data_IF_634924861451
#
_entry.id   IF_634924861451
#
_cell.length_a   1.000
_cell.length_b   1.000
_cell.length_c   1.000
_cell.angle_alpha   90.00
_cell.angle_beta   90.00
_cell.angle_gamma   90.00
#
_symmetry.space_group_name_H-M   'P 1'
#
loop_
_entity.id
_entity.type
_entity.pdbx_description
1 polymer ?
#
# COMPACT_ATOMS: atom_id res chain seq x y z
N UNK A 1 23.51 10.38 -9.31
CA UNK A 1 21.53 10.26 -9.02
C UNK A 1 21.52 9.94 -10.88
N UNK A 2 20.49 8.87 -10.56
CA UNK A 2 19.82 8.74 -11.82
C UNK A 2 18.32 9.54 -11.91
N UNK A 3 18.08 10.07 -13.11
CA UNK A 3 16.62 10.73 -13.57
C UNK A 3 16.35 10.82 -14.79
N UNK A 4 15.40 11.22 -15.10
CA UNK A 4 14.79 11.83 -16.17
C UNK A 4 14.30 13.17 -16.46
N UNK A 5 14.69 13.83 -17.59
CA UNK A 5 14.07 14.78 -18.43
C UNK A 5 12.42 15.29 -17.66
N UNK A 6 11.56 14.41 -18.14
CA UNK A 6 10.66 14.44 -17.40
C UNK A 6 9.74 12.80 -17.54
N UNK A 7 8.71 13.03 -16.63
CA UNK A 7 7.62 11.60 -16.42
C UNK A 7 6.58 11.99 -17.00
N UNK A 8 5.98 11.19 -17.59
CA UNK A 8 4.87 11.50 -18.61
C UNK A 8 3.54 10.23 -17.49
N UNK A 9 2.74 11.51 -16.93
CA UNK A 9 1.68 10.54 -15.87
C UNK A 9 0.13 11.09 -16.01
N UNK A 10 -1.01 10.54 -16.73
CA UNK A 10 -2.14 10.76 -17.35
C UNK A 10 -2.11 12.24 -17.95
N UNK A 11 -1.24 12.02 -19.02
CA UNK A 11 -1.07 13.60 -20.06
C UNK A 11 -0.41 14.70 -19.32
N UNK A 12 0.02 14.44 -18.06
CA UNK A 12 0.70 15.41 -17.15
C UNK A 12 2.15 15.14 -17.90
N UNK A 13 2.71 16.02 -17.74
CA UNK A 13 4.77 16.01 -17.68
C UNK A 13 4.93 16.24 -16.18
N UNK A 14 6.02 15.24 -15.75
CA UNK A 14 6.38 16.02 -14.11
C UNK A 14 7.82 16.23 -14.83
N UNK A 15 8.36 17.50 -14.36
CA UNK A 15 10.04 17.90 -14.52
C UNK A 15 10.58 17.47 -13.39
N UNK A 16 10.89 15.83 -13.57
CA UNK A 16 12.15 15.31 -13.33
C UNK A 16 13.32 15.86 -12.91
N UNK A 17 13.92 16.51 -13.62
CA UNK A 17 15.43 16.84 -13.68
C UNK A 17 15.85 17.92 -12.87
N UNK A 18 14.19 19.06 -13.16
CA UNK A 18 14.19 20.60 -12.59
C UNK A 18 14.01 20.24 -11.23
N UNK A 19 13.36 19.16 -10.62
CA UNK A 19 13.24 19.09 -9.02
C UNK A 19 14.09 18.15 -8.53
N UNK A 20 15.33 17.30 -9.27
CA UNK A 20 16.06 16.76 -8.85
C UNK A 20 17.50 17.64 -8.57
N UNK A 21 17.84 19.35 -9.43
CA UNK A 21 18.53 20.28 -9.45
C UNK A 21 18.29 21.15 -8.38
N UNK A 22 16.76 20.78 -7.87
CA UNK A 22 16.61 21.87 -6.15
C UNK A 22 17.89 21.03 -5.62
N UNK A 23 17.01 19.55 -5.48
CA UNK A 23 17.51 19.16 -4.54
C UNK A 23 19.14 18.83 -4.38
N UNK A 24 19.76 18.82 -5.16
CA UNK A 24 20.97 19.25 -5.73
C UNK A 24 21.99 19.62 -5.50
N UNK A 25 21.45 21.00 -5.24
CA UNK A 25 21.33 22.37 -4.11
C UNK A 25 22.09 22.00 -2.37
N UNK A 26 21.72 21.21 -2.27
CA UNK A 26 21.58 20.68 -0.67
C UNK A 26 22.62 19.36 -0.43
N UNK A 27 22.91 18.30 -1.57
CA UNK A 27 23.28 17.17 -1.63
C UNK A 27 24.97 16.97 -2.27
N UNK A 28 25.90 17.79 -1.52
CA UNK A 28 27.28 17.80 -2.15
C UNK A 28 27.53 16.60 -2.25
N UNK A 29 27.86 15.09 -1.96
CA UNK A 29 27.66 14.13 -2.04
C UNK A 29 27.69 13.41 -3.29
N UNK A 30 26.71 14.35 -4.34
CA UNK A 30 26.62 13.49 -5.58
C UNK A 30 27.45 14.75 -6.24
N UNK A 31 28.24 13.87 -6.76
CA UNK A 31 29.08 14.18 -7.86
C UNK A 31 28.63 14.46 -9.36
N UNK A 32 27.70 13.00 -9.67
CA UNK A 32 27.38 13.10 -10.96
C UNK A 32 26.02 12.48 -10.97
N UNK A 33 25.28 12.93 -12.41
CA UNK A 33 23.67 13.05 -12.72
C UNK A 33 23.66 12.54 -13.84
N UNK A 34 23.14 11.11 -14.30
CA UNK A 34 22.55 10.55 -15.38
C UNK A 34 21.43 10.99 -15.64
N UNK A 35 21.09 11.26 -16.80
CA UNK A 35 19.99 12.24 -17.43
C UNK A 35 19.11 11.16 -18.40
N UNK A 36 18.04 10.27 -18.43
CA UNK A 36 17.10 9.59 -19.28
C UNK A 36 16.53 10.79 -20.26
N UNK A 37 16.47 10.85 -21.71
CA UNK A 37 15.68 11.61 -21.86
C UNK A 37 14.38 10.97 -22.77
N UNK A 38 13.35 10.89 -22.02
CA UNK A 38 11.82 10.42 -21.99
C UNK A 38 11.19 11.41 -23.03
N UNK A 39 11.60 12.70 -23.38
CA UNK A 39 11.06 12.60 -24.99
C UNK A 39 12.04 14.43 -25.31
N UNK A 40 11.38 14.87 -26.03
CA UNK A 40 11.91 16.41 -26.31
C UNK A 40 12.11 18.02 -25.76
N UNK A 41 11.28 17.53 -24.44
CA UNK A 41 10.49 18.43 -23.79
C UNK A 41 12.66 19.06 -22.82
N UNK A 42 12.99 20.00 -23.21
CA UNK A 42 14.03 20.70 -22.99
C UNK A 42 14.60 20.80 -21.20
N UNK A 43 15.21 20.66 -20.63
CA UNK A 43 16.13 20.32 -19.27
C UNK A 43 17.48 20.93 -18.94
N UNK A 44 17.62 21.74 -17.84
CA UNK A 44 19.22 22.60 -17.87
C UNK A 44 20.24 21.43 -17.29
N UNK A 45 20.69 21.40 -17.78
CA UNK A 45 21.98 20.34 -17.93
C UNK A 45 23.46 20.70 -17.60
N UNK A 46 24.05 20.62 -16.33
CA UNK A 46 25.20 21.49 -16.04
C UNK A 46 26.28 20.93 -16.41
N UNK A 47 26.94 21.67 -17.15
CA UNK A 47 28.18 20.97 -17.71
C UNK A 47 29.38 20.88 -16.74
N UNK A 48 29.91 19.20 -16.92
CA UNK A 48 30.59 18.64 -16.01
C UNK A 48 30.20 17.44 -14.56
N UNK A 49 28.81 17.77 -14.62
CA UNK A 49 27.88 17.29 -13.53
C UNK A 49 27.14 16.02 -14.53
N UNK A 50 26.59 16.72 -15.62
CA UNK A 50 24.79 15.88 -16.04
C UNK A 50 25.66 15.36 -16.98
N UNK A 51 25.14 14.54 -17.14
CA UNK A 51 24.95 13.54 -19.09
C UNK A 51 24.05 12.74 -19.35
N UNK A 52 23.81 12.82 -20.34
CA UNK A 52 22.98 11.98 -21.04
C UNK A 52 23.01 10.35 -21.00
N UNK A 53 21.94 9.38 -20.94
CA UNK A 53 22.13 8.19 -20.75
C UNK A 53 22.61 7.66 -21.89
N UNK A 54 21.96 8.27 -22.56
CA UNK A 54 21.77 7.28 -24.07
C UNK A 54 23.33 7.93 -25.06
N UNK A 55 23.76 9.27 -24.70
CA UNK A 55 24.90 9.27 -25.11
C UNK A 55 26.18 8.49 -24.40
N UNK A 56 26.14 7.99 -22.94
CA UNK A 56 27.14 7.41 -22.45
C UNK A 56 26.64 6.39 -22.87
N UNK A 57 25.67 5.43 -22.97
CA UNK A 57 26.03 3.91 -23.14
C UNK A 57 26.02 3.36 -25.01
N UNK A 58 25.80 4.92 -25.82
CA UNK A 58 26.23 4.89 -26.84
C UNK A 58 27.75 4.62 -27.45
N UNK A 59 28.94 4.57 -26.43
CA UNK A 59 30.05 4.25 -26.37
C UNK A 59 30.49 3.00 -25.55
N UNK A 60 29.41 2.37 -24.79
CA UNK A 60 29.58 1.55 -23.90
C UNK A 60 29.26 0.15 -24.01
N UNK A 61 30.20 -1.20 -23.73
CA UNK A 61 30.04 -2.70 -24.24
C UNK A 61 29.03 -2.77 -23.81
N UNK A 62 28.15 -3.59 -24.27
CA UNK A 62 26.98 -4.80 -24.11
C UNK A 62 27.58 -5.52 -23.38
N UNK A 63 28.95 -6.17 -22.85
CA UNK A 63 29.31 -7.10 -21.95
C UNK A 63 30.29 -6.44 -21.13
N UNK A 64 29.29 -6.23 -19.65
CA UNK A 64 29.17 -6.20 -18.55
C UNK A 64 29.50 -7.85 -17.63
N UNK A 65 30.46 -7.84 -17.24
CA UNK A 65 30.65 -8.96 -16.30
C UNK A 65 29.93 -9.04 -14.65
N UNK A 66 29.21 -9.87 -13.97
CA UNK A 66 28.28 -9.14 -13.16
C UNK A 66 29.81 -9.53 -11.89
N UNK A 67 29.57 -8.69 -10.95
CA UNK A 67 30.87 -8.92 -9.66
C UNK A 67 30.05 -9.55 -8.73
N UNK A 68 31.06 -10.44 -7.85
CA UNK A 68 30.74 -11.14 -7.10
C UNK A 68 30.45 -10.83 -5.81
N UNK A 69 29.16 -10.56 -5.55
CA UNK A 69 28.39 -10.19 -3.78
C UNK A 69 28.69 -11.54 -3.15
N UNK A 70 28.95 -10.52 -1.91
CA UNK A 70 28.38 -11.92 -1.06
C UNK A 70 27.03 -12.40 -0.31
N UNK A 71 26.27 -12.91 0.17
CA UNK A 71 24.79 -12.68 0.42
C UNK A 71 24.21 -11.52 1.50
N UNK A 72 25.17 -11.40 2.32
CA UNK A 72 24.93 -10.37 3.51
C UNK A 72 24.94 -8.71 2.63
N UNK A 73 25.69 -9.12 1.39
CA UNK A 73 25.91 -7.28 0.48
C UNK A 73 25.04 -6.77 1.04
N UNK A 74 24.80 -5.03 1.33
CA UNK A 74 23.87 -4.51 0.94
C UNK A 74 23.40 -4.81 -0.83
N UNK A 75 21.91 -4.89 -1.03
CA UNK A 75 21.02 -4.92 -2.49
C UNK A 75 20.65 -3.62 -2.50
N UNK A 76 20.18 -2.94 -1.72
CA UNK A 76 19.51 -1.43 -1.61
C UNK A 76 18.81 -0.82 -0.13
N UNK A 77 18.48 0.66 -0.68
CA UNK A 77 18.13 0.83 0.62
C UNK A 77 16.85 1.72 0.18
N UNK A 78 15.90 1.81 0.91
CA UNK A 78 14.40 2.04 0.53
C UNK A 78 13.88 2.79 1.36
N UNK A 79 13.53 4.07 1.32
CA UNK A 79 13.05 5.05 2.50
C UNK A 79 11.55 5.27 2.88
N UNK A 80 11.24 4.76 3.87
CA UNK A 80 10.04 5.06 4.11
C UNK A 80 9.63 5.89 5.02
N UNK A 81 8.28 6.49 5.11
CA UNK A 81 7.66 7.28 5.79
C UNK A 81 7.15 7.03 7.16
N UNK A 82 8.77 7.23 8.41
CA UNK A 82 8.06 6.90 9.55
C UNK A 82 6.70 7.79 10.00
N UNK A 83 6.10 7.04 11.23
CA UNK A 83 5.62 8.05 12.14
C UNK A 83 6.38 9.14 12.97
N UNK A 84 7.60 9.56 13.19
CA UNK A 84 7.98 10.27 13.45
C UNK A 84 8.56 11.30 12.58
N UNK A 85 8.16 11.52 11.55
CA UNK A 85 8.60 12.33 10.60
C UNK A 85 9.99 12.73 9.78
N UNK A 86 11.06 12.06 9.96
CA UNK A 86 12.57 11.53 9.59
C UNK A 86 12.08 10.50 8.57
N UNK A 87 12.26 10.39 7.48
CA UNK A 87 12.25 8.73 6.80
C UNK A 87 13.13 7.69 7.10
N UNK A 88 13.10 6.46 7.48
CA UNK A 88 13.74 5.82 7.39
C UNK A 88 14.18 5.02 6.34
N UNK A 89 15.14 4.98 5.78
CA UNK A 89 16.44 4.05 4.84
C UNK A 89 16.08 2.40 5.78
N UNK A 90 15.16 1.62 4.75
CA UNK A 90 15.22 0.09 4.82
C UNK A 90 16.51 -0.47 4.29
N UNK A 91 17.05 -1.34 4.77
CA UNK A 91 18.39 -1.97 3.76
C UNK A 91 17.97 -3.13 3.87
N UNK A 92 18.18 -3.94 2.66
CA UNK A 92 17.60 -5.24 2.25
C UNK A 92 19.02 -6.09 1.57
N UNK A 93 19.54 -6.80 2.14
CA UNK A 93 20.47 -7.77 1.22
C UNK A 93 20.36 -8.24 0.34
N UNK A 94 21.24 -9.14 -0.24
CA UNK A 94 21.54 -9.79 -1.73
C UNK A 94 20.92 -11.03 -1.77
N UNK A 95 21.17 -11.75 -1.25
CA UNK A 95 20.76 -13.63 -0.99
C UNK A 95 19.46 -14.06 -0.55
N UNK A 96 19.41 -13.49 0.67
CA UNK A 96 18.00 -13.59 1.47
C UNK A 96 16.72 -12.90 0.83
N UNK A 97 16.55 -11.71 0.50
CA UNK A 97 15.99 -11.21 -0.05
C UNK A 97 15.28 -11.53 -1.34
N UNK A 98 16.61 -11.83 -2.10
CA UNK A 98 16.12 -12.32 -3.80
C UNK A 98 15.34 -13.47 -3.79
N UNK A 99 16.14 -14.58 -2.78
CA UNK A 99 15.05 -16.12 -2.86
C UNK A 99 14.48 -15.51 -2.05
N UNK A 100 14.12 -14.95 -1.16
CA UNK A 100 12.30 -14.80 -0.29
C UNK A 100 11.36 -14.33 -1.53
N UNK A 101 11.82 -13.39 -2.53
CA UNK A 101 11.11 -12.88 -3.23
C UNK A 101 10.86 -13.64 -4.53
N UNK A 102 11.90 -14.84 -4.53
CA UNK A 102 11.60 -15.78 -5.60
C UNK A 102 10.63 -16.50 -6.03
N UNK A 103 10.55 -17.21 -4.24
CA UNK A 103 9.82 -18.09 -3.72
C UNK A 103 8.75 -17.76 -3.60
N UNK A 104 8.25 -16.42 -2.88
CA UNK A 104 6.86 -15.67 -2.71
C UNK A 104 6.38 -15.30 -4.63
N UNK A 105 6.73 -14.70 -4.95
CA UNK A 105 6.41 -14.44 -6.53
C UNK A 105 5.87 -15.84 -6.87
N UNK A 106 7.24 -16.89 -6.74
CA UNK A 106 6.76 -18.14 -8.04
C UNK A 106 5.47 -18.77 -7.55
N UNK A 107 5.29 -18.93 -6.12
CA UNK A 107 4.04 -20.09 -5.26
C UNK A 107 3.29 -19.28 -4.78
N UNK A 108 2.68 -17.64 -4.55
CA UNK A 108 1.52 -17.59 -4.39
C UNK A 108 1.21 -17.12 -5.43
N UNK A 109 1.84 -16.47 -6.82
CA UNK A 109 1.12 -16.30 -7.76
C UNK A 109 1.29 -17.52 -8.71
N UNK A 110 1.37 -18.60 -8.48
CA UNK A 110 1.29 -19.81 -9.06
C UNK A 110 1.67 -19.51 -10.66
N UNK A 111 3.04 -19.09 -10.90
CA UNK A 111 3.95 -18.61 -11.84
C UNK A 111 4.57 -19.60 -12.47
N UNK A 112 3.88 -19.59 -13.95
CA UNK A 112 4.64 -20.98 -15.25
C UNK A 112 5.13 -19.67 -15.93
N UNK A 113 5.63 -20.66 -16.74
CA UNK A 113 6.82 -19.82 -18.09
C UNK A 113 5.86 -19.00 -19.17
N UNK A 114 4.80 -19.25 -19.76
CA UNK A 114 3.71 -18.76 -20.16
C UNK A 114 3.29 -17.59 -19.43
N UNK A 115 3.57 -17.68 -18.15
CA UNK A 115 2.51 -16.44 -17.69
C UNK A 115 3.09 -14.60 -17.97
N UNK A 116 1.87 -13.82 -18.64
CA UNK A 116 2.20 -12.94 -18.37
C UNK A 116 1.93 -12.28 -16.93
N UNK A 117 2.69 -11.18 -16.37
CA UNK A 117 2.28 -11.65 -14.52
C UNK A 117 2.48 -9.54 -15.04
N UNK A 118 1.32 -8.99 -14.54
CA UNK A 118 1.49 -7.66 -14.07
C UNK A 118 0.91 -7.17 -12.66
N UNK A 119 2.07 -6.20 -12.18
CA UNK A 119 2.27 -5.72 -10.76
C UNK A 119 2.05 -4.15 -10.99
N UNK A 120 0.69 -3.90 -10.87
CA UNK A 120 0.29 -2.39 -11.53
C UNK A 120 1.18 -0.88 -10.15
N UNK A 121 1.97 -1.49 -9.30
CA UNK A 121 2.98 -0.52 -8.25
C UNK A 121 3.73 0.20 -8.94
N UNK A 122 3.97 1.20 -8.27
CA UNK A 122 5.66 2.30 -8.60
C UNK A 122 6.58 1.43 -8.03
N UNK A 123 7.63 1.69 -8.54
CA UNK A 123 8.80 1.17 -8.33
C UNK A 123 9.53 1.93 -7.85
N UNK A 124 9.11 3.35 -7.13
CA UNK A 124 9.96 4.02 -5.94
C UNK A 124 9.07 2.82 -4.62
N UNK A 125 8.27 1.93 -4.62
CA UNK A 125 8.09 1.19 -3.59
C UNK A 125 8.21 -0.14 -3.42
N UNK A 126 8.24 -0.95 -2.06
CA UNK A 126 9.01 -2.50 -2.04
C UNK A 126 7.70 -3.16 -3.12
N UNK A 127 6.84 -2.93 -3.70
CA UNK A 127 6.22 -3.42 -4.39
C UNK A 127 6.91 -3.78 -5.49
N UNK A 128 7.28 -2.54 -6.13
CA UNK A 128 7.92 -2.72 -7.30
C UNK A 128 9.19 -3.15 -7.02
N UNK A 129 10.08 -2.83 -6.26
CA UNK A 129 11.31 -3.85 -5.97
C UNK A 129 10.85 -5.65 -6.13
N UNK A 130 10.42 -6.06 -5.04
CA UNK A 130 10.15 -7.14 -5.17
C UNK A 130 9.25 -7.70 -6.24
N UNK A 131 8.20 -7.16 -6.47
CA UNK A 131 7.43 -8.02 -7.68
C UNK A 131 6.93 -6.92 -8.82
N UNK A 132 7.71 -6.45 -9.49
CA UNK A 132 7.75 -5.72 -10.82
C UNK A 132 8.93 -6.10 -11.23
N UNK A 133 10.34 -6.25 -10.20
CA UNK A 133 11.84 -6.32 -11.11
C UNK A 133 11.61 -7.43 -10.24
N UNK A 134 12.57 -7.80 -8.99
CA UNK A 134 13.51 -8.67 -8.68
C UNK A 134 12.80 -10.36 -8.73
N UNK A 135 11.58 -10.48 -8.10
CA UNK A 135 10.86 -11.78 -8.15
C UNK A 135 10.73 -12.44 -9.47
N UNK A 136 9.74 -11.56 -10.20
CA UNK A 136 9.43 -11.69 -11.68
C UNK A 136 10.24 -12.22 -12.72
N UNK A 137 11.62 -11.14 -12.53
CA UNK A 137 12.50 -11.51 -13.70
C UNK A 137 13.69 -12.93 -13.41
N UNK A 138 14.11 -12.76 -11.80
CA UNK A 138 14.57 -13.70 -11.15
C UNK A 138 13.95 -15.38 -11.25
N UNK A 139 12.70 -15.15 -11.51
CA UNK A 139 11.79 -16.42 -12.05
C UNK A 139 12.22 -16.65 -13.58
N UNK A 140 12.47 -15.88 -14.51
CA UNK A 140 12.09 -15.52 -15.91
C UNK A 140 11.29 -15.27 -16.56
N UNK A 141 9.91 -14.46 -15.63
CA UNK A 141 8.52 -14.34 -16.04
C UNK A 141 8.37 -13.16 -16.73
N UNK A 142 7.69 -12.82 -17.50
CA UNK A 142 7.02 -12.01 -18.29
C UNK A 142 6.53 -10.49 -17.33
N UNK A 143 7.55 -9.65 -16.97
CA UNK A 143 6.54 -8.68 -16.10
C UNK A 143 6.83 -7.37 -16.77
N UNK A 144 4.99 -6.68 -16.93
CA UNK A 144 4.71 -5.47 -17.02
C UNK A 144 4.71 -4.50 -16.00
N UNK A 145 5.53 -3.68 -16.83
CA UNK A 145 5.93 -1.89 -16.48
C UNK A 145 4.84 -0.92 -17.34
N UNK A 146 4.22 -0.54 -15.95
CA UNK A 146 3.05 0.59 -16.56
C UNK A 146 3.73 2.03 -16.02
N UNK A 147 3.43 2.90 -16.96
CA UNK A 147 3.86 4.15 -16.78
C UNK A 147 2.55 5.16 -16.52
N UNK A 148 1.47 4.80 -16.56
CA UNK A 148 -0.04 5.60 -16.66
C UNK A 148 -0.23 5.31 -15.36
N UNK A 149 -2.12 5.48 -15.01
CA UNK A 149 -3.05 5.35 -14.21
C UNK A 149 -4.22 4.54 -14.84
N UNK A 150 -4.79 3.59 -13.56
CA UNK A 150 -5.74 3.39 -13.91
C UNK A 150 -7.30 4.17 -14.86
N UNK A 151 -6.89 4.98 -14.74
CA UNK A 151 -8.33 6.29 -15.13
C UNK A 151 -7.71 6.91 -16.45
N UNK A 152 -6.65 7.09 -16.70
CA UNK A 152 -6.51 7.61 -18.26
C UNK A 152 -5.89 6.49 -19.47
N UNK A 153 -6.82 7.24 -20.36
CA UNK A 153 -7.57 8.00 -20.97
C UNK A 153 -8.89 7.90 -20.44
N UNK A 154 -9.69 6.56 -19.70
CA UNK A 154 -10.74 6.67 -19.22
C UNK A 154 -10.36 5.15 -18.28
N UNK A 155 -11.68 4.75 -17.60
CA UNK A 155 -11.21 3.84 -16.04
C UNK A 155 -11.41 2.68 -17.19
N UNK A 156 -11.60 2.80 -18.43
CA UNK A 156 -11.33 1.04 -18.86
C UNK A 156 -9.63 0.70 -18.99
N UNK A 157 -8.89 1.52 -18.77
CA UNK A 157 -7.10 1.30 -19.08
C UNK A 157 -6.52 0.06 -18.63
N UNK A 158 -6.79 -0.18 -17.30
CA UNK A 158 -6.36 -1.50 -16.64
C UNK A 158 -6.81 -2.77 -17.61
N UNK A 159 -8.22 -2.47 -17.96
CA UNK A 159 -8.51 -3.86 -18.21
C UNK A 159 -8.55 -3.84 -19.73
N UNK A 160 -8.43 -2.51 -20.80
CA UNK A 160 -7.40 -2.53 -22.03
C UNK A 160 -6.67 -3.27 -21.98
N UNK A 161 -5.40 -2.84 -21.03
CA UNK A 161 -3.95 -3.59 -20.83
C UNK A 161 -3.93 -4.64 -20.59
N UNK A 162 -4.53 -5.29 -19.82
CA UNK A 162 -5.03 -7.35 -19.45
C UNK A 162 -5.59 -7.68 -20.73
N UNK A 163 -6.33 -7.20 -21.79
CA UNK A 163 -6.69 -7.95 -23.16
C UNK A 163 -5.46 -7.93 -24.11
N UNK A 164 -4.98 -6.76 -24.24
CA UNK A 164 -4.33 -5.97 -25.49
C UNK A 164 -2.92 -7.19 -25.28
N UNK A 165 -2.42 -7.34 -24.00
CA UNK A 165 -1.29 -8.22 -23.65
C UNK A 165 -1.73 -9.47 -23.07
N UNK A 166 -2.94 -10.01 -22.74
CA UNK A 166 -3.12 -11.32 -22.43
C UNK A 166 -2.88 -11.57 -20.98
N UNK A 167 -2.77 -10.34 -20.73
CA UNK A 167 -1.99 -10.68 -18.53
C UNK A 167 -2.84 -12.01 -18.06
N UNK A 168 -2.16 -12.88 -17.11
CA UNK A 168 -2.61 -13.95 -16.68
C UNK A 168 -2.41 -13.92 -15.12
N UNK A 169 -1.93 -13.13 -14.51
CA UNK A 169 -1.89 -12.86 -12.88
C UNK A 169 -1.69 -11.19 -13.14
N UNK A 170 -2.83 -10.77 -12.53
CA UNK A 170 -2.99 -9.41 -12.45
C UNK A 170 -2.98 -9.03 -10.60
N UNK A 171 -1.75 -7.96 -10.28
CA UNK A 171 -1.77 -7.56 -8.99
C UNK A 171 -1.92 -5.90 -8.62
N UNK A 172 -2.83 -5.57 -7.91
CA UNK A 172 -3.38 -4.65 -7.80
C UNK A 172 -3.20 -4.04 -6.17
N UNK A 173 -3.41 -2.98 -6.16
CA UNK A 173 -3.92 -2.19 -4.89
C UNK A 173 -5.26 -1.84 -4.63
N UNK A 174 -5.74 -2.08 -3.20
CA UNK A 174 -7.23 -1.74 -3.06
C UNK A 174 -7.86 -0.39 -3.49
N UNK A 175 -6.87 0.39 -3.12
CA UNK A 175 -7.41 1.78 -3.95
C UNK A 175 -7.59 1.67 -5.56
N UNK A 176 -6.72 1.11 -6.01
CA UNK A 176 -7.55 1.52 -7.54
C UNK A 176 -8.45 0.11 -7.95
N UNK A 177 -8.52 -0.32 -6.96
CA UNK A 177 -9.93 -1.24 -7.47
C UNK A 177 -11.22 -0.62 -6.81
N UNK A 178 -10.70 0.06 -5.67
CA UNK A 178 -12.18 0.68 -5.25
C UNK A 178 -12.33 2.43 -6.28
N UNK A 179 -11.33 2.67 -5.93
CA UNK A 179 -11.46 4.20 -7.72
C UNK A 179 -12.39 3.20 -9.23
N UNK A 180 -11.49 2.14 -9.40
CA UNK A 180 -12.42 1.85 -10.44
C UNK A 180 -13.80 1.42 -10.30
N UNK A 181 -14.37 -0.02 -8.88
CA UNK A 181 -15.68 0.14 -9.17
C UNK A 181 -16.47 1.13 -8.74
N UNK A 182 -15.98 2.58 -8.16
CA UNK A 182 -16.93 3.89 -7.98
C UNK A 182 -17.14 4.40 -9.85
N UNK A 183 -16.33 4.12 -10.60
CA UNK A 183 -16.58 4.31 -12.26
C UNK A 183 -18.01 3.59 -12.15
N UNK A 184 -18.21 2.40 -12.46
CA UNK A 184 -19.02 1.53 -12.66
C UNK A 184 -18.56 0.53 -13.78
N UNK A 185 -19.36 -0.24 -13.66
CA UNK A 185 -19.02 -1.61 -13.79
C UNK A 185 -18.99 -2.04 -15.31
N UNK A 186 -19.89 -0.64 -16.69
CA UNK A 186 -19.07 -0.77 -17.34
C UNK A 186 -18.24 -0.54 -18.49
N UNK A 187 -17.32 0.01 -17.63
CA UNK A 187 -16.05 0.07 -17.73
C UNK A 187 -15.02 -1.98 -18.06
N UNK A 188 -14.70 -1.96 -16.98
CA UNK A 188 -14.69 -3.85 -16.98
C UNK A 188 -15.75 -4.57 -18.12
N UNK A 189 -16.85 -3.96 -18.39
CA UNK A 189 -17.70 -4.91 -18.99
C UNK A 189 -17.61 -4.75 -20.60
N UNK A 190 -16.73 -3.92 -21.16
CA UNK A 190 -15.95 -3.78 -21.97
C UNK A 190 -14.92 -4.67 -22.92
N UNK A 191 -14.47 -5.57 -22.01
CA UNK A 191 -13.23 -6.14 -22.05
C UNK A 191 -13.89 -7.58 -21.88
N UNK A 192 -13.08 -8.85 -22.10
CA UNK A 192 -13.08 -10.37 -22.32
C UNK A 192 -12.49 -10.78 -20.94
N UNK A 193 -11.06 -10.40 -20.53
CA UNK A 193 -10.53 -10.33 -19.23
C UNK A 193 -10.58 -12.08 -19.23
N UNK A 194 -10.40 -12.69 -20.15
CA UNK A 194 -10.19 -14.40 -19.99
C UNK A 194 -8.89 -14.72 -19.90
N UNK A 195 -7.75 -14.19 -20.01
CA UNK A 195 -6.86 -14.35 -20.10
C UNK A 195 -6.42 -14.58 -18.13
N UNK A 196 -6.57 -13.78 -17.47
CA UNK A 196 -6.72 -13.75 -16.17
C UNK A 196 -7.12 -15.37 -15.34
N UNK A 197 -5.87 -15.53 -14.65
CA UNK A 197 -5.67 -16.89 -13.90
C UNK A 197 -5.60 -16.61 -12.47
N UNK A 198 -5.08 -15.38 -12.31
CA UNK A 198 -4.68 -15.45 -10.78
C UNK A 198 -5.00 -13.60 -10.38
N UNK A 199 -5.76 -13.25 -9.79
CA UNK A 199 -5.78 -11.63 -9.04
C UNK A 199 -5.04 -11.70 -7.78
N UNK A 200 -4.29 -10.94 -7.68
CA UNK A 200 -3.90 -10.25 -6.38
C UNK A 200 -4.11 -8.80 -5.62
N UNK A 201 -3.55 -8.79 -4.23
CA UNK A 201 -4.55 -7.43 -3.64
C UNK A 201 -3.34 -6.99 -3.06
N UNK A 202 -2.65 -6.03 -2.32
CA UNK A 202 -1.41 -5.46 -1.97
C UNK A 202 -1.54 -4.06 -1.15
N UNK A 203 -1.42 -3.95 0.06
CA UNK A 203 -0.49 -2.47 0.51
C UNK A 203 -1.69 -2.52 1.19
N UNK A 204 -2.98 -2.07 1.54
CA UNK A 204 -3.84 -2.07 2.78
C UNK A 204 -4.95 -3.52 2.51
N UNK A 205 -5.52 -2.77 4.24
CA UNK A 205 -6.57 -4.03 4.29
C UNK A 205 -7.81 -3.87 2.61
N UNK A 206 -8.14 -4.92 2.35
CA UNK A 206 -9.50 -4.84 1.15
C UNK A 206 -10.52 -5.10 1.73
N UNK A 207 -11.87 -4.29 2.08
CA UNK A 207 -13.12 -4.73 2.56
C UNK A 207 -13.74 -5.90 1.74
N UNK A 208 -14.68 -6.50 2.27
CA UNK A 208 -15.06 -7.92 1.46
C UNK A 208 -16.05 -7.11 0.22
N UNK A 209 -16.61 -6.13 0.57
CA UNK A 209 -17.38 -5.20 -1.05
C UNK A 209 -16.51 -5.14 -2.25
N UNK A 210 -16.11 -4.78 -1.89
CA UNK A 210 -14.61 -4.41 -3.36
C UNK A 210 -13.88 -6.02 -3.20
N UNK A 211 -13.83 -6.82 -2.47
CA UNK A 211 -12.75 -8.03 -2.77
C UNK A 211 -14.25 -8.55 -3.66
N UNK A 212 -15.08 -8.77 -3.55
CA UNK A 212 -16.38 -9.38 -3.73
C UNK A 212 -16.32 -8.67 -5.38
N UNK A 213 -16.28 -7.79 -5.69
CA UNK A 213 -16.49 -6.78 -7.17
C UNK A 213 -15.54 -7.13 -8.01
N UNK A 214 -14.15 -7.28 -7.50
CA UNK A 214 -12.68 -8.09 -7.94
C UNK A 214 -12.70 -9.60 -8.32
N UNK A 215 -13.59 -10.64 -7.93
CA UNK A 215 -13.80 -11.29 -7.66
C UNK A 215 -15.09 -11.74 -8.73
N UNK A 216 -16.06 -11.07 -8.79
CA UNK A 216 -17.33 -10.98 -9.57
C UNK A 216 -16.65 -10.55 -10.82
N UNK A 217 -16.67 -9.40 -10.76
CA UNK A 217 -16.32 -8.38 -12.02
C UNK A 217 -15.49 -8.37 -13.15
N UNK A 218 -14.19 -8.56 -12.24
CA UNK A 218 -12.44 -9.02 -12.94
C UNK A 218 -12.26 -10.25 -12.98
N UNK A 219 -12.51 -10.83 -12.30
CA UNK A 219 -12.15 -12.14 -11.83
C UNK A 219 -13.62 -13.33 -12.44
N UNK A 220 -14.83 -12.49 -12.81
CA UNK A 220 -16.16 -13.40 -13.76
C UNK A 220 -16.35 -14.52 -12.32
N UNK A 221 -16.05 -14.94 -10.83
CA UNK A 221 -16.22 -15.68 -9.75
C UNK A 221 -15.27 -16.97 -10.16
N UNK A 222 -14.19 -17.07 -10.98
CA UNK A 222 -13.35 -18.28 -11.39
C UNK A 222 -12.48 -18.04 -11.32
N UNK A 223 -11.81 -16.72 -10.86
CA UNK A 223 -10.17 -16.83 -10.40
C UNK A 223 -10.13 -16.68 -9.05
N UNK A 224 -8.78 -16.93 -7.84
CA UNK A 224 -8.77 -17.05 -7.29
C UNK A 224 -8.22 -15.21 -6.53
N UNK A 225 -8.11 -14.52 -5.51
CA UNK A 225 -7.41 -13.81 -5.42
C UNK A 225 -6.61 -13.78 -4.23
N UNK A 226 -5.61 -13.31 -4.48
CA UNK A 226 -4.45 -13.70 -3.26
C UNK A 226 -4.56 -12.23 -2.50
N UNK A 227 -4.95 -11.84 -1.14
CA UNK A 227 -4.93 -10.91 -0.75
C UNK A 227 -3.03 -11.17 0.34
N UNK A 228 -2.28 -10.43 -0.02
CA UNK A 228 -1.06 -10.06 0.49
C UNK A 228 -0.26 -9.39 1.10
N UNK A 229 -0.22 -9.32 2.70
CA UNK A 229 0.11 -8.84 3.97
C UNK A 229 1.38 -8.94 3.72
N UNK A 230 1.66 -8.23 3.94
CA UNK A 230 3.87 -7.64 4.15
C UNK A 230 3.89 -6.15 4.07
N UNK A 231 5.26 -5.74 4.40
CA UNK A 231 5.78 -4.01 4.49
C UNK A 231 6.92 -3.82 4.07
N UNK A 232 7.23 -2.98 4.07
CA UNK A 232 9.09 -2.97 3.03
C UNK A 232 9.99 -3.60 4.01
N UNK A 233 9.58 -3.52 5.04
CA UNK A 233 11.12 -3.88 6.15
C UNK A 233 10.71 -5.67 6.21
N UNK A 234 9.65 -6.34 5.64
CA UNK A 234 9.66 -8.09 5.60
C UNK A 234 10.23 -8.55 4.28
N UNK A 235 10.12 -7.30 3.10
CA UNK A 235 11.33 -7.82 1.63
C UNK A 235 10.41 -8.19 1.06
N UNK A 236 9.50 -8.73 1.38
CA UNK A 236 8.61 -9.96 0.19
C UNK A 236 6.86 -10.46 1.48
N UNK A 237 6.56 -11.06 0.66
CA UNK A 237 4.97 -11.56 1.45
C UNK A 237 4.48 -12.61 2.61
N UNK A 238 3.99 -11.93 3.42
CA UNK A 238 4.79 -13.08 4.53
C UNK A 238 3.07 -13.33 5.00
N UNK A 239 2.03 -13.18 4.61
CA UNK A 239 0.67 -13.79 5.00
C UNK A 239 -0.08 -13.91 3.91
N UNK A 240 -0.29 -15.03 3.32
CA UNK A 240 -1.53 -14.30 2.13
C UNK A 240 -1.83 -15.99 1.80
N UNK A 241 -3.47 -16.31 1.20
CA UNK A 241 -3.81 -17.70 0.84
C UNK A 241 -2.38 -17.94 -0.22
N UNK A 242 -2.66 -19.46 -0.59
CA UNK A 242 -2.05 -20.12 -1.87
C UNK A 242 -3.11 -20.77 -2.32
N UNK A 243 -3.23 -20.19 -4.05
CA UNK A 243 -4.14 -20.49 -4.87
C UNK A 243 -3.82 -22.53 -5.32
N UNK A 244 -4.89 -22.61 -5.04
CA UNK A 244 -4.94 -24.30 -4.95
C UNK A 244 -4.71 -24.71 -3.79
N UNK A 245 -4.85 -24.37 -2.77
CA UNK A 245 -4.44 -24.62 -1.22
C UNK A 245 -5.60 -24.13 -0.11
N UNK A 246 -5.97 -22.90 -0.59
CA UNK A 246 -6.76 -22.73 0.33
C UNK A 246 -8.08 -21.94 -0.13
N UNK A 247 -9.29 -22.09 0.90
CA UNK A 247 -10.33 -21.84 0.85
C UNK A 247 -10.25 -20.10 1.11
N UNK A 248 -11.00 -18.94 0.27
CA UNK A 248 -11.04 -17.52 0.38
C UNK A 248 -11.97 -17.14 1.61
N UNK A 249 -11.35 -16.05 1.93
CA UNK A 249 -12.29 -15.67 2.78
C UNK A 249 -12.07 -13.83 2.41
N UNK A 250 -13.27 -13.34 1.97
CA UNK A 250 -13.17 -12.06 1.77
C UNK A 250 -12.64 -11.10 2.45
N UNK A 251 -11.78 -10.19 2.60
CA UNK A 251 -10.60 -9.32 3.60
C UNK A 251 -9.75 -10.07 4.54
N UNK A 252 -9.65 -11.44 4.08
CA UNK A 252 -8.49 -12.03 4.85
C UNK A 252 -7.19 -12.25 4.19
N UNK A 253 -5.71 -12.10 4.73
CA UNK A 253 -4.43 -12.61 4.28
C UNK A 253 -4.48 -14.45 4.45
N UNK A 254 -5.43 -15.06 4.95
CA UNK A 254 -5.54 -16.66 5.19
C UNK A 254 -3.80 -16.94 5.87
N UNK A 255 -3.11 -17.45 4.98
CA UNK A 255 -1.90 -17.91 6.07
C UNK A 255 -0.86 -17.68 6.31
N UNK A 256 0.08 -18.00 6.69
CA UNK A 256 1.34 -17.63 6.85
C UNK A 256 2.16 -18.53 5.53
N UNK A 257 3.00 -17.60 4.92
CA UNK A 257 3.88 -18.47 3.79
C UNK A 257 5.24 -19.30 4.69
N UNK A 258 6.06 -20.33 3.45
CA UNK A 258 6.81 -21.11 4.17
C UNK A 258 7.95 -20.18 4.81
N UNK A 259 8.30 -20.61 6.21
CA UNK A 259 8.82 -19.95 7.08
C UNK A 259 8.85 -19.08 7.92
N UNK A 260 7.39 -18.44 7.68
CA UNK A 260 6.99 -16.94 8.67
C UNK A 260 6.11 -17.98 9.61
N UNK A 261 6.73 -17.53 11.06
CA UNK A 261 6.05 -17.78 12.22
C UNK A 261 5.76 -16.75 13.30
N UNK A 262 3.96 -16.46 12.40
CA UNK A 262 3.27 -15.37 13.21
C UNK A 262 3.02 -15.83 14.24
N UNK A 263 2.55 -14.35 15.34
CA UNK A 263 1.56 -14.04 16.40
C UNK A 263 1.22 -13.40 16.96
N UNK A 264 -0.15 -13.77 17.34
CA UNK A 264 -0.99 -12.70 17.63
C UNK A 264 -1.01 -12.25 19.45
N UNK A 265 -0.12 -11.29 20.00
CA UNK A 265 -0.24 -10.69 21.40
C UNK A 265 -0.31 -10.03 22.01
N UNK A 266 -1.43 -10.24 23.45
CA UNK A 266 -1.73 -9.03 24.12
C UNK A 266 -0.80 -7.94 24.32
N UNK A 267 -0.68 -6.84 25.00
CA UNK A 267 -0.10 -6.10 25.66
C UNK A 267 0.89 -6.37 26.76
N UNK A 268 0.61 -7.49 27.48
CA UNK A 268 1.03 -8.32 28.65
C UNK A 268 2.50 -9.25 27.74
N UNK A 269 1.94 -9.92 26.10
CA UNK A 269 3.25 -10.45 26.19
C UNK A 269 2.71 -11.79 25.78
N UNK A 270 0.90 -12.32 26.26
CA UNK A 270 0.68 -13.23 26.38
C UNK A 270 -0.58 -13.30 24.75
N UNK A 271 -0.38 -14.44 24.45
CA UNK A 271 -0.79 -15.15 23.10
C UNK A 271 -2.55 -14.77 23.08
N UNK A 272 -3.19 -14.18 21.98
CA UNK A 272 -4.41 -14.10 22.00
C UNK A 272 -5.44 -14.96 22.03
N UNK A 273 -6.33 -15.03 22.41
CA UNK A 273 -7.39 -16.56 22.01
C UNK A 273 -8.07 -16.22 20.44
N UNK A 274 -8.86 -17.07 19.94
CA UNK A 274 -9.49 -17.05 19.17
C UNK A 274 -10.38 -15.80 18.87
N UNK A 275 -10.04 -15.67 17.37
CA UNK A 275 -11.18 -13.99 17.11
C UNK A 275 -10.94 -13.03 18.04
N UNK A 276 -9.57 -13.02 19.16
CA UNK A 276 -9.24 -11.51 19.93
C UNK A 276 -8.15 -10.70 18.51
N UNK A 277 -8.39 -9.67 19.25
CA UNK A 277 -7.36 -8.72 18.21
C UNK A 277 -6.56 -8.42 18.80
N UNK A 278 -5.52 -8.47 18.70
CA UNK A 278 -4.01 -8.54 19.27
C UNK A 278 -3.06 -7.52 18.54
N UNK A 279 -1.91 -7.53 18.68
CA UNK A 279 -0.80 -6.95 17.87
C UNK A 279 0.33 -9.01 16.86
N UNK A 280 -0.07 -7.81 16.01
CA UNK A 280 1.24 -9.05 15.15
C UNK A 280 2.46 -8.89 15.37
N UNK A 281 3.22 -10.21 15.59
CA UNK A 281 4.28 -10.49 15.76
C UNK A 281 4.88 -11.58 14.55
N UNK A 282 6.26 -11.17 14.64
CA UNK A 282 6.73 -12.45 14.28
C UNK A 282 8.43 -13.50 14.57
N UNK A 283 7.88 -14.81 15.28
CA UNK A 283 8.80 -15.18 16.12
C UNK A 283 9.77 -15.26 15.97
N UNK A 284 10.25 -15.64 14.40
CA UNK A 284 11.59 -16.13 13.96
C UNK A 284 11.82 -15.49 12.32
N UNK A 285 13.18 -15.11 12.83
CA UNK A 285 13.91 -13.90 11.35
C UNK A 285 13.74 -15.10 10.29
N UNK A 286 12.77 -14.55 8.74
CA UNK A 286 12.93 -15.06 7.47
C UNK A 286 14.15 -14.17 6.66
N UNK A 287 14.07 -15.07 5.60
CA UNK A 287 14.99 -14.74 4.72
C UNK A 287 15.06 -13.66 4.06
N UNK A 288 14.18 -12.92 3.86
CA UNK A 288 13.41 -11.07 3.23
C UNK A 288 13.79 -10.37 4.65
N UNK A 289 13.66 -10.78 5.41
CA UNK A 289 13.86 -9.09 6.48
C UNK A 289 14.91 -8.48 6.13
N UNK A 290 14.48 -6.96 6.20
CA UNK A 290 15.45 -6.06 6.26
C UNK A 290 16.99 -6.10 7.47
N UNK A 291 17.63 -5.48 7.23
CA UNK A 291 19.04 -6.10 8.33
C UNK A 291 19.32 -5.08 9.30
N UNK A 292 18.56 -3.64 9.03
CA UNK A 292 19.29 -2.59 9.89
C UNK A 292 18.47 -1.39 9.12
N UNK A 293 18.26 -0.45 9.26
CA UNK A 293 17.58 0.99 8.97
C UNK A 293 19.37 1.81 8.34
N UNK A 294 19.67 2.78 7.57
CA UNK A 294 20.96 3.02 7.06
C UNK A 294 21.01 4.08 7.98
N UNK A 295 22.56 3.94 8.77
CA UNK A 295 23.20 5.11 9.42
C UNK A 295 22.63 4.87 10.96
N UNK A 296 21.68 3.95 11.27
CA UNK A 296 21.05 3.78 12.29
C UNK A 296 20.12 2.07 12.92
N UNK A 297 21.20 2.08 13.26
CA UNK A 297 20.77 0.07 13.58
C UNK A 297 19.95 0.14 15.10
N UNK A 298 20.58 1.38 16.22
CA UNK A 298 19.61 1.59 17.38
C UNK A 298 18.34 1.94 16.94
N UNK A 299 17.82 2.31 15.93
CA UNK A 299 16.59 2.99 15.67
C UNK A 299 15.81 1.43 15.17
N UNK A 300 16.40 0.97 13.94
CA UNK A 300 16.07 -0.61 13.95
C UNK A 300 15.85 -1.21 15.13
N UNK A 301 16.61 -1.57 15.80
CA UNK A 301 16.62 -2.22 17.39
C UNK A 301 15.15 -1.59 18.21
N UNK A 302 15.21 -0.72 18.40
CA UNK A 302 14.24 -0.05 19.03
C UNK A 302 12.86 0.07 18.78
N UNK A 303 13.21 0.33 16.91
CA UNK A 303 10.65 0.40 16.16
C UNK A 303 10.44 -1.22 16.61
N UNK A 304 11.63 -2.23 16.28
CA UNK A 304 11.12 -3.52 15.79
C UNK A 304 10.80 -4.72 17.03
N UNK A 305 11.85 -4.47 18.11
CA UNK A 305 12.25 -5.55 18.73
C UNK A 305 12.45 -5.08 19.99
N UNK A 306 11.80 -3.85 20.50
CA UNK A 306 12.12 -3.57 22.16
C UNK A 306 10.58 -3.89 22.80
N UNK A 307 9.52 -3.70 21.61
CA UNK A 307 8.00 -4.30 22.79
C UNK A 307 7.88 -5.35 22.90
N UNK A 308 8.24 -6.51 22.43
CA UNK A 308 8.25 -7.49 22.67
C UNK A 308 9.86 -8.60 22.79
N UNK A 309 10.26 -8.82 23.89
CA UNK A 309 11.77 -9.48 23.66
C UNK A 309 12.32 -10.80 22.95
N UNK A 310 13.19 -10.28 21.86
CA UNK A 310 13.25 -11.09 20.77
C UNK A 310 12.42 -11.83 19.75
N UNK A 311 11.23 -10.55 19.56
CA UNK A 311 10.38 -10.74 18.59
C UNK A 311 10.45 -9.64 17.81
N UNK A 312 9.87 -9.81 16.24
CA UNK A 312 9.91 -8.59 15.28
C UNK A 312 8.23 -8.26 15.58
N UNK A 313 8.21 -6.62 15.83
CA UNK A 313 6.94 -6.30 16.38
C UNK A 313 6.80 -5.71 14.78
N UNK A 314 5.34 -5.96 13.92
CA UNK A 314 5.16 -5.75 12.56
C UNK A 314 4.64 -3.73 12.73
N UNK A 315 3.58 -3.51 13.93
CA UNK A 315 2.90 -2.53 14.40
C UNK A 315 1.84 -2.57 13.50
N UNK A 316 0.88 -3.71 13.11
CA UNK A 316 -0.13 -4.06 13.13
C UNK A 316 -0.91 -4.53 13.71
N UNK A 317 -2.10 -4.61 14.06
CA UNK A 317 -3.07 -5.39 14.25
C UNK A 317 -3.56 -6.53 13.71
N UNK A 318 -4.18 -7.67 14.54
CA UNK A 318 -4.49 -9.13 13.73
C UNK A 318 -5.60 -9.69 14.95
N UNK A 319 -6.14 -10.28 14.52
CA UNK A 319 -6.90 -11.70 14.81
C UNK A 319 -6.96 -13.13 13.99
N UNK A 320 -7.17 -13.77 14.69
CA UNK A 320 -6.80 -15.09 13.98
C UNK A 320 -8.17 -15.73 14.35
N UNK A 321 -9.35 -15.91 13.47
CA UNK A 321 -10.37 -16.73 13.74
C UNK A 321 -10.42 -18.30 13.69
N UNK A 322 -11.13 -19.39 14.21
CA UNK A 322 -11.75 -20.21 14.20
C UNK A 322 -10.87 -21.31 13.35
N UNK A 323 -10.59 -20.80 11.95
CA UNK A 323 -10.10 -22.00 11.23
C UNK A 323 -8.62 -21.47 11.37
N UNK A 324 -8.37 -20.38 11.54
CA UNK A 324 -6.81 -20.08 11.92
C UNK A 324 -6.31 -18.87 10.69
N UNK A 325 -7.77 -18.06 10.00
CA UNK A 325 -6.97 -17.34 9.09
C UNK A 325 -6.70 -15.92 9.67
N UNK A 326 -5.72 -15.12 9.47
CA UNK A 326 -5.12 -14.22 9.92
C UNK A 326 -6.28 -12.61 9.25
N UNK A 327 -6.59 -11.40 9.84
CA UNK A 327 -7.39 -11.00 9.81
C UNK A 327 -6.83 -9.63 9.72
N UNK A 328 -5.91 -8.99 8.84
CA UNK A 328 -5.54 -7.47 9.55
C UNK A 328 -6.49 -6.29 9.92
N UNK A 329 -6.05 -5.88 10.63
CA UNK A 329 -6.71 -4.64 11.36
C UNK A 329 -6.33 -3.66 11.11
N UNK A 330 -5.48 -3.14 9.92
CA UNK A 330 -4.94 -1.87 10.01
C UNK A 330 -3.65 -2.18 11.42
N UNK A 331 -3.32 -0.83 11.23
CA UNK A 331 -1.90 0.17 12.19
C UNK A 331 -2.42 -0.05 13.39
N UNK A 332 -1.46 -0.63 14.50
CA UNK A 332 -2.13 -0.38 15.74
C UNK A 332 -2.42 0.76 16.27
N UNK A 333 -1.43 1.44 15.59
CA UNK A 333 -1.60 3.63 16.00
C UNK A 333 -3.20 3.92 15.60
N UNK A 334 -3.42 3.21 14.31
CA UNK A 334 -4.67 3.33 13.88
C UNK A 334 -6.15 2.06 14.67
N UNK A 335 -5.55 1.33 15.48
CA UNK A 335 -6.79 1.07 16.48
C UNK A 335 -7.15 1.70 17.33
N UNK A 336 -8.59 2.00 17.59
CA UNK A 336 -8.93 3.10 18.60
C UNK A 336 -9.12 2.07 19.59
N UNK A 337 -8.84 2.92 20.89
CA UNK A 337 -9.52 2.52 22.02
C UNK A 337 -10.80 3.21 22.88
N UNK A 338 -12.08 2.52 22.78
CA UNK A 338 -13.44 3.05 23.24
C UNK A 338 -13.75 2.36 24.41
N UNK A 339 -13.60 3.16 25.49
CA UNK A 339 -14.33 2.52 26.91
C UNK A 339 -13.33 0.84 26.64
N UNK A 340 -12.47 0.57 26.61
CA UNK A 340 -11.56 -0.17 27.16
C UNK A 340 -11.69 -1.62 25.94
N UNK A 341 -12.47 -1.10 24.69
CA UNK A 341 -12.33 -1.97 23.28
C UNK A 341 -11.71 -1.45 22.77
N UNK A 342 -11.09 -2.81 21.79
CA UNK A 342 -10.13 -2.27 20.52
C UNK A 342 -10.73 -2.12 19.49
N UNK A 343 -10.97 -1.34 18.95
CA UNK A 343 -12.09 -1.30 17.43
C UNK A 343 -10.76 -0.81 16.63
N UNK A 344 -10.66 -2.00 15.25
CA UNK A 344 -9.90 -1.32 14.55
C UNK A 344 -10.59 -0.15 13.71
N UNK A 345 -9.92 0.56 13.37
CA UNK A 345 -10.54 1.89 12.41
C UNK A 345 -11.22 1.14 10.91
N UNK A 346 -10.55 0.26 9.96
CA UNK A 346 -10.59 -0.77 9.43
C UNK A 346 -12.28 -1.13 9.01
N UNK A 347 -12.44 -1.61 10.37
CA UNK A 347 -13.79 -2.08 10.73
C UNK A 347 -14.89 -0.87 10.46
N UNK A 348 -14.60 -0.37 11.10
CA UNK A 348 -15.95 0.97 11.04
C UNK A 348 -15.75 1.78 9.75
N UNK A 349 -14.46 1.57 9.09
CA UNK A 349 -14.69 2.37 7.53
C UNK A 349 -15.11 1.35 6.62
N UNK A 350 -15.13 -0.10 6.78
CA UNK A 350 -15.92 -0.99 6.09
C UNK A 350 -17.47 -1.21 6.11
N UNK A 351 -17.68 -1.44 7.76
CA UNK A 351 -19.35 -0.59 7.99
C UNK A 351 -19.55 0.21 7.43
N UNK A 352 -19.17 1.57 7.00
CA UNK A 352 -19.52 2.91 6.82
C UNK A 352 -19.65 2.71 4.76
N UNK A 353 -18.67 2.24 4.57
CA UNK A 353 -18.24 1.83 2.71
C UNK A 353 -20.07 0.54 2.50
N UNK A 354 -19.97 -0.13 3.21
CA UNK A 354 -21.23 -0.87 3.14
C UNK A 354 -22.74 -0.36 2.94
N UNK A 355 -22.49 0.88 3.49
CA UNK A 355 -23.61 1.80 3.49
C UNK A 355 -23.86 2.10 1.74
N UNK A 356 -24.95 1.97 0.89
CA UNK A 356 -24.84 1.63 -0.52
C UNK A 356 -24.81 3.65 -0.91
N UNK A 357 -24.93 4.61 -0.10
CA UNK A 357 -24.93 6.20 0.02
C UNK A 357 -23.13 6.39 -0.11
N UNK A 358 -22.73 5.68 0.41
CA UNK A 358 -21.14 5.61 1.08
C UNK A 358 -20.08 5.18 -0.44
N UNK A 359 -18.99 6.12 -0.97
CA UNK A 359 -18.15 5.75 -1.50
C UNK A 359 -17.05 5.16 -0.96
N UNK A 360 -16.91 5.91 -0.02
CA UNK A 360 -15.28 6.00 1.18
C UNK A 360 -15.34 6.45 2.00
N UNK A 361 -14.44 5.71 3.27
CA UNK A 361 -14.51 6.45 4.59
C UNK A 361 -13.44 6.40 4.72
N UNK A 362 -12.95 7.04 6.19
CA UNK A 362 -11.74 6.77 6.91
C UNK A 362 -12.13 7.59 8.05
N UNK A 363 -11.55 6.74 9.15
CA UNK A 363 -11.86 6.98 10.70
C UNK A 363 -10.52 7.15 11.22
N UNK A 364 -10.71 8.40 12.17
CA UNK A 364 -9.12 8.20 13.49
C UNK A 364 -10.16 8.41 15.03
N UNK A 365 -9.24 7.81 15.43
CA UNK A 365 -9.31 8.38 17.19
C UNK A 365 -9.52 9.81 17.46
N UNK A 366 -10.25 10.30 17.81
CA UNK A 366 -10.04 11.60 18.58
C UNK A 366 -10.05 11.35 20.63
N UNK A 367 -9.39 12.34 21.19
CA UNK A 367 -9.99 12.50 22.59
C UNK A 367 -10.94 12.74 23.16
N UNK A 368 -11.47 11.66 24.28
CA UNK A 368 -12.94 11.72 24.68
C UNK A 368 -12.53 11.33 26.10
N UNK A 369 -13.47 13.03 26.97
CA UNK A 369 -13.37 12.79 28.30
C UNK A 369 -13.41 11.23 29.11
N UNK A 370 -14.47 11.14 28.69
CA UNK A 370 -15.18 9.82 29.24
C UNK A 370 -14.55 8.64 28.44
N UNK A 371 -14.81 8.42 26.95
CA UNK A 371 -14.33 7.12 26.55
C UNK A 371 -12.76 6.84 26.28
N UNK A 372 -12.10 7.90 26.53
CA UNK A 372 -10.85 7.96 26.83
C UNK A 372 -10.40 8.03 25.03
N UNK A 373 -10.63 7.32 24.06
CA UNK A 373 -11.12 7.65 22.91
C UNK A 373 -12.44 7.60 22.19
N UNK A 374 -12.99 8.55 20.88
CA UNK A 374 -13.68 8.27 20.35
C UNK A 374 -13.48 8.19 18.44
N UNK A 375 -13.86 8.12 18.08
CA UNK A 375 -14.49 7.69 16.33
C UNK A 375 -14.90 8.74 15.52
N UNK A 376 -14.07 9.43 15.07
CA UNK A 376 -14.72 10.36 14.12
C UNK A 376 -13.96 9.76 12.76
N UNK A 377 -15.34 9.86 12.01
CA UNK A 377 -15.79 9.41 10.43
C UNK A 377 -15.31 10.61 9.21
N UNK A 378 -15.07 10.43 8.67
CA UNK A 378 -14.34 11.50 7.00
C UNK A 378 -15.33 9.87 5.91
N UNK A 379 -16.15 10.74 5.74
CA UNK A 379 -17.34 9.97 4.59
C UNK A 379 -17.36 11.08 2.93
N UNK A 380 -17.06 10.10 2.22
CA UNK A 380 -17.35 10.63 0.63
C UNK A 380 -18.42 10.00 0.16
N UNK A 381 -19.64 10.55 -0.32
CA UNK A 381 -20.57 10.02 -0.54
C UNK A 381 -20.07 9.50 -2.31
N UNK A 382 -21.20 8.65 -2.67
CA UNK A 382 -21.37 8.16 -4.16
C UNK A 382 -22.47 9.29 -4.82
N UNK A 383 -21.60 10.14 -5.82
CA UNK A 383 -21.78 10.65 -6.77
C UNK A 383 -23.84 11.20 -7.28
N UNK A 384 -23.98 12.46 -6.95
CA UNK A 384 -25.28 12.50 -6.93
C UNK A 384 -26.19 12.13 -5.47
N UNK A 385 -25.40 11.93 -4.10
CA UNK A 385 -26.48 12.04 -2.70
C UNK A 385 -25.58 12.90 -2.48
N UNK A 386 -26.64 13.99 -1.69
CA UNK A 386 -26.47 15.18 -1.28
C UNK A 386 -25.95 14.60 -0.11
N UNK A 387 -25.30 15.70 0.86
CA UNK A 387 -25.20 15.78 2.53
C UNK A 387 -26.39 16.37 3.27
N UNK A 388 -26.41 15.02 4.08
CA UNK A 388 -27.84 15.94 5.24
C UNK A 388 -27.34 14.96 6.90
N UNK A 389 -27.64 16.07 7.85
CA UNK A 389 -28.26 15.65 9.22
C UNK A 389 -28.48 14.19 9.47
N UNK A 390 -29.62 14.00 8.75
CA UNK A 390 -30.45 12.96 8.53
C UNK A 390 -29.61 11.65 8.11
N UNK A 391 -28.62 11.78 7.00
CA UNK A 391 -27.40 10.89 6.56
C UNK A 391 -26.61 10.58 7.13
N UNK A 392 -25.78 11.60 8.30
CA UNK A 392 -25.23 11.46 9.21
C UNK A 392 -25.78 10.49 10.11
N UNK A 393 -27.08 10.17 10.84
CA UNK A 393 -28.05 9.88 11.57
C UNK A 393 -27.92 8.35 11.11
N UNK A 394 -28.40 8.05 9.87
CA UNK A 394 -28.40 6.94 9.09
C UNK A 394 -26.98 6.43 8.84
N UNK A 395 -26.04 6.88 8.89
CA UNK A 395 -24.75 6.55 8.86
C UNK A 395 -24.40 5.72 10.30
N UNK A 396 -24.38 7.06 11.02
CA UNK A 396 -24.21 6.02 12.69
C UNK A 396 -25.12 4.91 12.97
N UNK A 397 -26.25 4.95 12.64
CA UNK A 397 -27.66 4.05 13.39
C UNK A 397 -26.86 2.49 12.26
N UNK A 398 -26.23 3.00 11.26
CA UNK A 398 -25.97 1.77 10.08
C UNK A 398 -24.72 1.29 11.03
N UNK A 399 -23.95 1.96 10.81
CA UNK A 399 -22.51 1.12 11.42
C UNK A 399 -22.73 0.70 13.16
N UNK A 400 -23.58 1.44 14.01
CA UNK A 400 -23.84 0.23 14.70
C UNK A 400 -24.65 -0.94 15.15
N UNK A 401 -25.44 -1.11 13.74
CA UNK A 401 -25.93 -2.29 13.24
C UNK A 401 -24.64 -3.21 12.63
N UNK A 402 -24.02 -3.35 11.92
CA UNK A 402 -23.00 -3.99 11.42
C UNK A 402 -22.43 -4.73 12.31
N UNK A 403 -21.67 -3.31 13.64
CA UNK A 403 -20.68 -4.12 14.07
C UNK A 403 -21.19 -3.57 15.70
N UNK A 404 -21.86 -2.77 16.14
CA UNK A 404 -22.49 -2.80 17.49
C UNK A 404 -22.36 -1.23 18.10
N UNK A 405 -22.94 -0.92 19.29
CA UNK A 405 -22.81 0.18 19.79
C UNK A 405 -21.39 0.43 20.05
N UNK A 406 -20.91 0.44 20.58
CA UNK A 406 -19.36 0.33 20.45
C UNK A 406 -18.47 1.54 19.49
N UNK A 407 -18.46 0.89 18.26
CA UNK A 407 -18.29 1.34 17.14
C UNK A 407 -18.93 2.48 16.52
N UNK A 408 -20.01 3.19 17.03
CA UNK A 408 -20.70 4.26 16.42
C UNK A 408 -19.67 5.50 16.47
N UNK A 409 -19.67 5.89 15.22
CA UNK A 409 -18.55 7.54 15.20
C UNK A 409 -19.61 8.26 15.95
N UNK A 410 -18.38 8.99 16.57
CA UNK A 410 -18.64 9.66 17.54
C UNK A 410 -19.44 11.67 16.95
N UNK A 411 -18.71 11.44 15.61
CA UNK A 411 -18.89 12.58 14.65
C UNK A 411 -18.52 11.83 13.03
N UNK A 412 -19.27 12.21 12.19
CA UNK A 412 -19.12 12.24 10.51
C UNK A 412 -18.90 13.69 10.27
N UNK A 413 -17.87 13.50 9.19
CA UNK A 413 -17.70 14.64 8.38
C UNK A 413 -17.97 14.10 7.16
N UNK A 414 -18.53 15.12 6.06
CA UNK A 414 -18.62 14.63 5.07
C UNK A 414 -17.59 15.06 4.40
N UNK A 415 -17.19 14.57 3.28
CA UNK A 415 -15.26 14.94 2.39
C UNK A 415 -15.70 14.46 1.24
N UNK A 416 -15.48 15.79 0.52
CA UNK A 416 -15.38 15.31 -1.25
C UNK A 416 -14.66 14.60 -1.80
N UNK A 417 -13.18 14.43 -1.20
CA UNK A 417 -12.16 13.78 -1.72
C UNK A 417 -11.54 13.82 0.01
N UNK A 418 -10.53 12.39 0.11
CA UNK A 418 -9.91 12.18 1.40
C UNK A 418 -8.10 12.37 0.83
N UNK A 419 -7.35 12.74 2.09
CA UNK A 419 -5.92 13.07 1.07
C UNK A 419 -5.42 11.71 1.24
N UNK A 420 -5.10 11.36 0.32
CA UNK A 420 -4.17 10.06 -0.22
C UNK A 420 -3.13 10.41 -1.07
N UNK A 421 -1.83 9.88 -0.69
CA UNK A 421 -0.72 9.77 -1.40
C UNK A 421 -0.52 9.65 -2.75
N UNK A 422 0.16 9.66 -3.50
CA UNK A 422 0.42 9.01 -4.97
C UNK A 422 0.22 7.63 -5.29
N UNK A 423 -0.06 6.83 -4.09
CA UNK A 423 0.13 5.38 -4.42
C UNK A 423 -1.13 4.80 -4.00
N UNK A 424 -2.11 6.13 -3.62
CA UNK A 424 -3.75 5.76 -2.90
C UNK A 424 -4.11 5.71 -1.68
N UNK A 425 -2.75 5.46 -0.93
CA UNK A 425 -2.55 5.09 0.72
C UNK A 425 -3.11 6.68 1.20
N UNK A 426 -4.52 6.33 2.26
CA UNK A 426 -5.32 7.21 3.01
C UNK A 426 -4.22 7.72 4.12
N UNK A 427 -4.02 9.35 3.95
CA UNK A 427 -3.18 9.99 5.23
C UNK A 427 -4.09 10.28 6.14
N UNK A 428 -3.89 9.22 7.22
CA UNK A 428 -4.76 9.35 8.19
C UNK A 428 -4.36 10.13 10.11
N UNK A 429 -2.66 10.46 9.62
CA UNK A 429 -2.09 11.53 10.28
C UNK A 429 -2.55 13.09 10.43
N UNK A 430 -2.97 13.22 9.17
CA UNK A 430 -3.65 14.05 9.01
C UNK A 430 -4.87 14.61 9.43
N UNK A 431 -5.87 13.54 8.58
CA UNK A 431 -7.14 13.33 9.15
C UNK A 431 -6.70 13.28 10.58
N UNK A 432 -6.61 12.55 11.50
CA UNK A 432 -6.34 12.78 12.94
C UNK A 432 -6.06 14.35 13.71
N UNK A 433 -5.14 14.81 12.79
CA UNK A 433 -4.75 16.24 13.38
C UNK A 433 -5.64 17.22 13.17
N UNK A 434 -6.58 17.08 12.44
CA UNK A 434 -7.46 17.67 11.40
C UNK A 434 -9.02 17.59 12.52
N UNK A 435 -8.81 16.17 13.30
CA UNK A 435 -9.94 16.11 13.84
C UNK A 435 -10.14 16.52 15.28
N UNK A 436 -8.47 16.61 15.97
CA UNK A 436 -8.30 16.54 16.98
C UNK A 436 -8.10 18.54 17.37
N UNK A 437 -8.21 19.19 16.47
CA UNK A 437 -8.06 20.74 16.25
C UNK A 437 -6.59 21.19 16.06
N UNK A 438 -5.44 20.48 15.78
CA UNK A 438 -4.58 20.84 15.50
C UNK A 438 -3.65 20.77 14.35
N UNK A 439 -3.94 22.15 13.51
CA UNK A 439 -4.00 22.37 12.39
C UNK A 439 -2.87 23.20 12.41
N UNK A 440 -1.87 23.08 13.24
CA UNK A 440 -1.04 24.36 13.02
C UNK A 440 0.24 23.95 12.62
N UNK A 441 0.57 22.30 12.85
CA UNK A 441 1.59 21.40 12.16
C UNK A 441 0.73 20.60 11.48
N UNK A 442 0.80 20.55 10.54
CA UNK A 442 0.39 18.98 10.01
C UNK A 442 1.25 18.12 9.08
N UNK A 443 2.54 18.45 9.50
CA UNK A 443 3.61 17.67 9.03
C UNK A 443 3.66 17.76 7.11
N UNK A 444 4.75 17.02 6.91
CA UNK A 444 4.77 16.93 4.85
C UNK A 444 3.82 16.44 4.60
N UNK A 445 3.05 17.24 3.43
CA UNK A 445 2.21 17.29 2.72
C UNK A 445 2.27 16.98 1.44
N UNK A 446 3.21 17.24 0.83
CA UNK A 446 3.85 17.04 -0.87
C UNK A 446 3.98 15.67 -1.09
N UNK A 447 3.46 15.14 -0.30
CA UNK A 447 3.39 13.13 -1.22
C UNK A 447 2.05 13.19 -1.49
N UNK A 448 0.97 14.32 -1.07
CA UNK A 448 -0.27 13.89 -1.44
C UNK A 448 -0.54 13.96 -3.08
N UNK A 449 -1.81 13.51 -3.76
CA UNK A 449 -2.57 13.81 -5.00
C UNK A 449 -2.55 14.59 -5.17
N UNK A 450 -3.62 15.10 -4.38
CA UNK A 450 -3.71 16.89 -3.95
C UNK A 450 -3.90 16.97 -2.62
N UNK A 451 -2.92 18.14 -2.59
CA UNK A 451 -2.64 19.18 -1.22
C UNK A 451 -3.88 19.61 -1.20
N UNK A 452 -5.11 20.22 -2.12
CA UNK A 452 -5.67 21.24 -1.54
C UNK A 452 -6.71 20.90 -0.83
N UNK A 453 -7.01 19.73 -0.80
CA UNK A 453 -8.07 18.50 -0.16
C UNK A 453 -8.00 18.77 1.14
N UNK A 454 -6.42 19.07 2.30
CA UNK A 454 -6.52 19.68 3.18
C UNK A 454 -7.13 20.67 3.81
N UNK A 455 -6.95 22.06 2.84
CA UNK A 455 -7.91 22.81 3.00
C UNK A 455 -9.65 23.02 3.27
N UNK A 456 -9.78 22.23 2.47
CA UNK A 456 -11.26 21.88 2.41
C UNK A 456 -12.20 20.90 3.35
N UNK A 457 -11.38 20.42 4.37
CA UNK A 457 -11.07 19.06 5.30
C UNK A 457 -11.23 20.03 6.82
N UNK A 458 -10.15 21.07 6.46
CA UNK A 458 -10.00 21.86 7.62
C UNK A 458 -11.33 23.08 7.63
N UNK A 459 -11.67 23.39 6.65
CA UNK A 459 -13.13 24.63 6.76
C UNK A 459 -14.19 23.66 6.93
N UNK A 460 -14.06 22.32 6.28
CA UNK A 460 -15.69 21.31 6.87
C UNK A 460 -15.38 20.49 8.11
N UNK A 461 -14.70 21.08 9.19
CA UNK A 461 -14.90 20.71 10.34
C UNK A 461 -15.51 20.80 11.28
N UNK A 462 -16.50 20.52 12.01
CA UNK A 462 -17.78 21.27 12.85
C UNK A 462 -19.13 21.64 12.30
N UNK A 463 -19.00 21.47 11.28
CA UNK A 463 -20.13 21.39 10.95
C UNK A 463 -20.98 20.09 10.09
#
# INVERSE_FOLDING_TARGET
>A
LITANVSLRAGKHIKLKGIADVALKNTPTIENVVVVKVNEEPCDMKAGRDVWYHDEMAGTSEECEAERMNAEDPLFILYTSGSTGKPKGVVHTTGGYLMHVTLTHKFIFNIHDDDIYWCTADIGWVTGHSYIVYGPLANGATSLMFEGVPTYPDAGRFWQICDKFGVTVFYTAPTAIRALMRHGDQWPDKYKLDSLRILGTVGEPINPEAWMWYYEKIGHKKRPIVDTWWQTETGGILITPLPGAHTLKPGSASRPFFGVDPVVLRDDGSQCDVNEGGKLCIRKPWPGMMRTMWGDHDRFIDTYFTMYDDIYFAGDGCRIDEDGDYWLMGRIDDVVNVSGHRIGTAEVESALVSHSKVAEAAVTPIPHEIKGQALYAFVTLVDGVDESDELKKELVMHVRKEIGPIAAPEAIQFAPLLPKTRSGKIMRRILRKIAEKNTDNLGDITTLADPKVVENLIKGRGQ
#
